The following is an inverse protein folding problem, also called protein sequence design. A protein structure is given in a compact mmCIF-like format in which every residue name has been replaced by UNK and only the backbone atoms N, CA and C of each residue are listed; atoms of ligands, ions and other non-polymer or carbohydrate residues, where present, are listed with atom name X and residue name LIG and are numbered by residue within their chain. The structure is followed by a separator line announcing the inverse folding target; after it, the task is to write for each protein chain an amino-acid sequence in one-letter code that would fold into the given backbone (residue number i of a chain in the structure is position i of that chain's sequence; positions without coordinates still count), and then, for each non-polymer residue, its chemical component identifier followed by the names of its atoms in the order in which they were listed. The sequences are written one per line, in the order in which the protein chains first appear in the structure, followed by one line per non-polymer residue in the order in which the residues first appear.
data_IF_800621688665
#
_entry.id   IF_800621688665
#
_cell.length_a   1.000
_cell.length_b   1.000
_cell.length_c   1.000
_cell.angle_alpha   90.00
_cell.angle_beta   90.00
_cell.angle_gamma   90.00
#
_symmetry.space_group_name_H-M   'P 1'
#
loop_
_entity.id
_entity.type
_entity.pdbx_description
1 polymer ?
#
# COMPACT_ATOMS: atom_id res chain seq x y z
N UNK A 1 -3.20 -19.65 -5.84
CA UNK A 1 -3.36 -18.83 -4.30
C UNK A 1 -3.00 -20.14 -3.26
N UNK A 2 -3.86 -21.39 -3.13
CA UNK A 2 -3.43 -22.11 -2.40
C UNK A 2 -1.85 -22.65 -2.20
N UNK A 3 -1.71 -22.87 -3.14
CA UNK A 3 -0.45 -23.32 -3.14
C UNK A 3 0.49 -22.26 -2.67
N UNK A 4 0.24 -21.03 -2.99
CA UNK A 4 1.08 -20.44 -2.25
C UNK A 4 1.61 -20.01 -0.55
N UNK A 5 -0.14 -19.90 -0.46
CA UNK A 5 -0.36 -19.99 1.18
C UNK A 5 0.77 -20.92 1.79
N UNK A 6 0.41 -22.17 1.06
CA UNK A 6 0.74 -23.52 2.22
C UNK A 6 2.47 -23.35 1.83
N UNK A 7 3.06 -22.96 1.01
CA UNK A 7 4.33 -22.22 0.47
C UNK A 7 4.76 -21.28 1.49
N UNK A 8 4.25 -20.04 1.36
CA UNK A 8 4.00 -19.56 2.59
C UNK A 8 4.29 -19.64 4.02
N UNK A 9 3.63 -20.47 4.65
CA UNK A 9 3.53 -20.98 5.54
C UNK A 9 5.17 -21.50 6.24
N UNK A 10 5.51 -22.37 5.15
CA UNK A 10 6.64 -23.13 5.27
C UNK A 10 7.50 -21.76 5.58
N UNK A 11 7.91 -20.78 5.29
CA UNK A 11 8.84 -19.56 5.13
C UNK A 11 8.30 -18.75 6.07
N UNK A 12 7.08 -19.19 7.48
CA UNK A 12 6.72 -18.46 8.44
C UNK A 12 5.66 -17.06 8.42
N UNK A 13 4.94 -17.25 6.78
CA UNK A 13 4.10 -15.90 6.17
C UNK A 13 2.73 -16.27 6.55
N UNK A 14 1.88 -15.91 7.23
CA UNK A 14 0.74 -16.00 7.76
C UNK A 14 -0.51 -14.71 7.42
N UNK A 15 0.39 -13.70 7.24
CA UNK A 15 -0.42 -12.37 6.62
C UNK A 15 -0.45 -12.27 5.09
N UNK A 16 -1.90 -12.57 4.39
CA UNK A 16 -1.61 -12.57 2.92
C UNK A 16 -3.18 -11.30 2.53
N UNK A 17 -2.21 -10.66 1.59
CA UNK A 17 -3.18 -9.49 1.09
C UNK A 17 -3.65 -9.21 -0.52
N UNK A 18 -4.76 -9.30 -0.48
CA UNK A 18 -5.58 -9.64 -1.93
C UNK A 18 -5.85 -7.92 -2.39
N UNK A 19 -5.30 -7.92 -3.57
CA UNK A 19 -5.23 -6.78 -4.22
C UNK A 19 -5.05 -6.83 -5.62
N UNK A 20 -5.35 -6.12 -6.54
CA UNK A 20 -5.17 -6.50 -8.24
C UNK A 20 -6.92 -4.99 -8.44
N UNK A 21 -7.20 -5.94 -10.11
CA UNK A 21 -8.29 -4.93 -10.12
C UNK A 21 -9.37 -5.30 -8.72
N UNK A 22 -10.56 -6.24 -8.94
CA UNK A 22 -11.24 -6.48 -7.91
C UNK A 22 -11.09 -7.50 -7.11
N UNK A 23 -10.86 -7.96 -5.80
CA UNK A 23 -10.71 -9.17 -5.77
C UNK A 23 -12.00 -9.37 -5.21
N UNK A 24 -13.08 -9.07 -5.05
CA UNK A 24 -14.47 -9.40 -4.25
C UNK A 24 -15.35 -10.21 -6.08
N UNK A 25 -14.70 -10.03 -7.05
CA UNK A 25 -15.12 -10.38 -8.21
C UNK A 25 -14.81 -12.21 -7.72
N UNK A 26 -13.78 -12.32 -7.14
CA UNK A 26 -13.79 -13.93 -6.52
C UNK A 26 -14.15 -14.19 -5.13
N UNK A 27 -14.64 -13.58 -4.74
CA UNK A 27 -15.05 -13.28 -2.95
C UNK A 27 -15.43 -14.61 -2.86
N UNK A 28 -16.27 -16.03 -3.41
CA UNK A 28 -16.63 -17.54 -3.00
C UNK A 28 -14.62 -17.93 -2.87
N UNK A 29 -13.89 -17.49 -3.27
CA UNK A 29 -12.53 -18.65 -3.32
C UNK A 29 -11.77 -17.81 -2.79
N UNK A 30 -11.86 -16.65 -2.64
CA UNK A 30 -11.16 -16.25 -1.05
C UNK A 30 -11.66 -16.64 0.25
N UNK A 31 -12.87 -16.80 0.75
CA UNK A 31 -13.88 -17.49 1.38
C UNK A 31 -13.63 -18.85 1.86
N UNK A 32 -12.90 -19.58 0.72
CA UNK A 32 -12.44 -21.18 0.97
C UNK A 32 -11.37 -20.69 0.93
N UNK A 33 -10.40 -19.74 0.85
CA UNK A 33 -8.81 -20.01 1.23
C UNK A 33 -8.68 -19.81 2.84
N UNK A 34 -10.03 -18.24 3.24
CA UNK A 34 -9.73 -18.57 4.64
C UNK A 34 -10.13 -19.69 5.48
N UNK A 35 -11.24 -20.36 4.98
CA UNK A 35 -11.53 -21.58 5.67
C UNK A 35 -10.56 -22.46 5.95
N UNK A 36 -10.44 -23.02 4.66
CA UNK A 36 -8.80 -23.72 4.24
C UNK A 36 -7.40 -23.46 5.50
N UNK A 37 -7.70 -21.67 5.55
CA UNK A 37 -6.16 -21.42 6.06
C UNK A 37 -6.65 -20.81 7.43
N UNK A 38 -7.33 -21.36 9.11
CA UNK A 38 -7.67 -20.72 9.85
C UNK A 38 -6.47 -20.44 10.49
N UNK A 39 -5.60 -20.34 9.96
CA UNK A 39 -3.87 -20.02 11.03
C UNK A 39 -3.34 -18.83 10.02
N UNK A 40 -4.00 -18.35 9.31
CA UNK A 40 -3.78 -17.57 8.73
C UNK A 40 -4.44 -16.13 9.10
N UNK A 41 -4.19 -14.69 8.58
CA UNK A 41 -5.09 -13.86 8.45
C UNK A 41 -5.07 -13.32 7.02
N UNK A 42 -6.02 -12.86 6.58
CA UNK A 42 -6.19 -12.67 5.43
C UNK A 42 -7.02 -11.18 5.42
N UNK A 43 -5.97 -10.09 4.34
CA UNK A 43 -6.78 -8.84 4.33
C UNK A 43 -7.00 -8.26 2.54
N UNK A 44 -8.13 -7.80 2.05
CA UNK A 44 -8.42 -7.43 0.94
C UNK A 44 -8.85 -5.88 0.88
N UNK A 45 -8.01 -5.21 -0.30
CA UNK A 45 -8.19 -4.10 -0.70
C UNK A 45 -9.45 -4.37 -1.76
N UNK A 46 -10.49 -3.41 -1.07
CA UNK A 46 -11.64 -3.61 -2.44
C UNK A 46 -12.80 -2.12 -2.56
N UNK A 47 -12.67 -1.90 -3.96
CA UNK A 47 -14.03 -1.00 -3.80
C UNK A 47 -15.06 -0.93 -3.33
N UNK A 48 -15.32 -2.08 -2.45
CA UNK A 48 -16.50 -2.58 -1.72
C UNK A 48 -17.88 -2.67 -2.48
N UNK A 49 -18.00 -2.30 -4.08
CA UNK A 49 -19.08 -2.86 -4.52
C UNK A 49 -20.43 -3.73 -4.91
N UNK A 50 -18.70 -4.95 -4.72
CA UNK A 50 -19.80 -6.41 -4.56
C UNK A 50 -19.64 -7.30 -2.83
N UNK A 51 -19.65 -6.49 -1.61
CA UNK A 51 -19.89 -7.07 -1.04
C UNK A 51 -21.44 -6.60 -0.42
N UNK A 52 -22.21 -7.99 0.09
CA UNK A 52 -23.29 -8.09 0.26
C UNK A 52 -23.72 -8.58 1.21
N UNK A 53 -25.07 -9.24 1.70
CA UNK A 53 -25.35 -10.11 3.13
C UNK A 53 -24.61 -11.01 3.36
N UNK A 54 -24.69 -11.70 2.51
CA UNK A 54 -24.12 -12.98 2.21
C UNK A 54 -22.62 -13.66 2.59
N UNK A 55 -21.94 -12.57 1.64
CA UNK A 55 -20.52 -11.74 2.50
C UNK A 55 -19.81 -11.67 3.90
N UNK A 56 -21.07 -10.58 4.05
CA UNK A 56 -20.69 -10.44 5.75
C UNK A 56 -21.13 -11.54 6.32
N UNK A 57 -21.74 -12.63 6.39
CA UNK A 57 -22.14 -13.59 7.40
C UNK A 57 -21.02 -14.90 6.47
N UNK A 58 -20.43 -15.40 5.64
CA UNK A 58 -19.15 -15.24 5.25
C UNK A 58 -17.89 -15.16 6.43
N UNK A 59 -17.86 -13.74 6.45
CA UNK A 59 -16.91 -13.18 6.69
C UNK A 59 -16.82 -13.59 8.29
N UNK A 60 -18.08 -12.86 8.82
CA UNK A 60 -18.06 -13.62 9.72
C UNK A 60 -17.96 -15.27 10.13
N UNK A 61 -18.28 -15.69 9.87
CA UNK A 61 -18.38 -17.03 9.78
C UNK A 61 -16.78 -17.80 9.64
N UNK A 62 -16.02 -17.27 8.86
CA UNK A 62 -14.68 -17.80 8.78
C UNK A 62 -13.47 -17.07 9.98
N UNK A 63 -13.84 -15.83 10.28
CA UNK A 63 -13.37 -14.85 11.38
C UNK A 63 -11.83 -14.51 10.97
N UNK A 64 -11.13 -14.52 9.90
CA UNK A 64 -9.58 -14.19 9.63
C UNK A 64 -9.93 -13.24 8.76
N UNK A 65 -10.62 -12.82 7.89
CA UNK A 65 -10.83 -11.67 6.55
C UNK A 65 -10.55 -10.28 7.46
N UNK A 66 -10.49 -9.30 6.87
CA UNK A 66 -10.52 -7.96 7.07
C UNK A 66 -10.74 -7.12 5.78
N UNK A 67 -11.16 -5.97 5.96
CA UNK A 67 -11.43 -5.24 4.18
C UNK A 67 -10.60 -3.73 4.70
N UNK A 68 -10.44 -3.25 3.52
CA UNK A 68 -9.81 -2.00 3.60
C UNK A 68 -10.79 -1.60 2.42
N UNK A 69 -11.96 -0.67 2.34
CA UNK A 69 -12.73 -0.05 1.55
C UNK A 69 -11.65 0.89 0.48
N UNK A 70 -11.86 0.97 -0.99
CA UNK A 70 -11.57 2.05 -1.09
C UNK A 70 -12.34 3.17 -0.97
N UNK A 71 -11.78 4.76 -0.89
CA UNK A 71 -12.52 5.36 -0.55
C UNK A 71 -11.52 7.14 -0.76
N UNK A 72 -11.75 8.31 -1.53
CA UNK A 72 -11.18 9.19 -2.12
C UNK A 72 -11.43 10.44 -1.63
N UNK A 73 -12.73 10.65 -1.25
CA UNK A 73 -12.72 11.99 -0.40
C UNK A 73 -14.36 11.33 -0.04
N UNK A 74 -14.94 12.90 -0.07
CA UNK A 74 -16.39 12.93 0.00
C UNK A 74 -16.91 12.70 -1.79
N UNK A 75 -18.31 13.08 -2.18
CA UNK A 75 -18.96 12.47 -3.20
C UNK A 75 -18.39 13.07 -4.41
N UNK A 76 -17.92 13.96 -4.36
CA UNK A 76 -16.97 14.97 -5.15
C UNK A 76 -16.06 14.38 -5.83
N UNK A 77 -15.31 13.89 -5.08
CA UNK A 77 -13.38 13.75 -5.29
C UNK A 77 -13.95 12.04 -5.70
N UNK A 78 -14.66 11.25 -4.67
CA UNK A 78 -14.48 10.14 -4.76
C UNK A 78 -15.03 9.40 -6.08
N UNK A 79 -16.32 10.34 -6.71
CA UNK A 79 -16.86 9.76 -7.87
C UNK A 79 -16.56 10.40 -9.11
N UNK A 80 -15.93 11.51 -8.79
CA UNK A 80 -14.81 11.89 -10.15
C UNK A 80 -13.71 11.29 -10.36
N UNK A 81 -13.39 10.56 -9.43
CA UNK A 81 -12.19 8.97 -9.55
C UNK A 81 -12.87 7.93 -10.08
N UNK A 82 -14.12 7.29 -9.16
CA UNK A 82 -14.72 6.28 -9.08
C UNK A 82 -15.40 5.85 -9.97
N UNK A 83 -16.29 7.20 -10.82
CA UNK A 83 -17.49 7.18 -11.22
C UNK A 83 -18.81 7.24 -10.53
N UNK A 84 -19.77 7.62 -11.00
CA UNK A 84 -21.09 8.52 -10.32
C UNK A 84 -21.82 7.30 -9.31
N UNK A 85 -22.24 7.73 -8.54
CA UNK A 85 -23.39 6.79 -7.57
C UNK A 85 -21.93 5.79 -6.57
N UNK A 86 -20.69 5.96 -6.69
CA UNK A 86 -20.07 5.20 -5.87
C UNK A 86 -19.67 5.24 -4.48
N UNK A 87 -19.83 6.48 -4.47
CA UNK A 87 -19.84 6.57 -3.06
C UNK A 87 -20.58 6.18 -2.36
N UNK A 88 -21.81 6.44 -2.33
CA UNK A 88 -23.51 6.30 -1.77
C UNK A 88 -23.06 4.74 -1.85
N UNK A 89 -22.90 3.94 -2.77
CA UNK A 89 -22.38 2.17 -2.71
C UNK A 89 -21.41 2.06 -1.47
N UNK A 90 -20.24 2.57 -1.87
CA UNK A 90 -19.13 2.77 -0.51
C UNK A 90 -19.55 2.79 0.75
N UNK A 91 -20.74 3.90 1.49
CA UNK A 91 -21.32 4.17 2.78
C UNK A 91 -22.27 3.20 2.86
N UNK A 92 -22.77 2.63 1.80
CA UNK A 92 -23.58 1.31 2.36
C UNK A 92 -23.36 0.76 2.49
N UNK A 93 -21.90 -0.36 2.29
CA UNK A 93 -21.28 -1.29 2.00
C UNK A 93 -20.64 -1.23 3.81
N UNK A 94 -20.34 0.65 3.52
CA UNK A 94 -19.78 0.62 5.82
C UNK A 94 -20.67 0.41 6.20
N UNK A 95 -22.24 0.63 5.95
CA UNK A 95 -23.23 0.40 7.00
C UNK A 95 -23.29 -1.01 7.37
N UNK A 96 -23.29 -2.35 6.53
CA UNK A 96 -23.87 -3.31 6.65
C UNK A 96 -22.61 -3.99 7.07
N UNK A 97 -21.25 -3.53 6.80
CA UNK A 97 -19.97 -4.16 6.99
C UNK A 97 -20.33 -4.07 9.31
N UNK A 98 -20.50 -2.24 9.60
CA UNK A 98 -20.84 -2.15 10.64
C UNK A 98 -21.55 -3.01 11.56
N UNK A 99 -23.20 -3.20 10.78
CA UNK A 99 -24.45 -3.79 11.58
C UNK A 99 -23.56 -5.18 11.47
N UNK A 100 -22.65 -5.86 11.01
CA UNK A 100 -22.55 -7.33 11.06
C UNK A 100 -21.12 -7.66 12.36
N UNK A 101 -20.79 -6.01 12.46
CA UNK A 101 -19.51 -6.11 13.66
C UNK A 101 -18.20 -6.44 13.08
N UNK A 102 -18.02 -6.45 11.69
CA UNK A 102 -16.81 -6.60 11.06
C UNK A 102 -15.94 -5.82 11.28
N UNK A 103 -14.85 -6.27 11.27
CA UNK A 103 -13.59 -5.17 11.59
C UNK A 103 -13.22 -4.63 10.04
N UNK A 104 -12.84 -3.35 9.84
CA UNK A 104 -12.56 -2.95 8.33
C UNK A 104 -12.08 -1.78 8.84
N UNK A 105 -11.29 -1.05 7.74
CA UNK A 105 -10.75 0.16 7.29
C UNK A 105 -11.25 1.14 5.85
N UNK A 106 -10.50 1.60 5.91
CA UNK A 106 -10.24 2.69 4.68
C UNK A 106 -8.81 2.57 3.84
N UNK A 107 -9.20 2.36 2.53
CA UNK A 107 -8.19 2.78 1.10
C UNK A 107 -7.90 3.70 0.66
N UNK A 108 -6.69 4.78 0.89
CA UNK A 108 -7.00 6.16 0.18
C UNK A 108 -5.78 6.45 -0.43
N UNK A 109 -5.80 6.80 -1.76
CA UNK A 109 -5.00 7.30 -2.57
C UNK A 109 -4.85 8.60 -2.37
N UNK A 110 -4.00 9.26 -1.43
CA UNK A 110 -3.89 10.87 -1.79
C UNK A 110 -3.53 11.51 -2.47
N UNK A 111 -3.51 12.32 -3.21
CA UNK A 111 -2.75 12.95 -4.42
C UNK A 111 -2.78 14.27 -4.13
N UNK A 112 -2.28 15.51 -5.05
CA UNK A 112 -2.02 17.26 -4.48
C UNK A 112 -3.35 17.73 -4.69
N UNK A 113 -4.56 16.76 -4.68
CA UNK A 113 -5.74 17.11 -5.00
C UNK A 113 -6.92 17.06 -4.01
N UNK A 114 -7.06 16.13 -3.50
CA UNK A 114 -7.81 15.62 -2.76
C UNK A 114 -7.11 15.51 -1.18
N UNK A 115 -5.68 15.76 -0.85
CA UNK A 115 -5.17 15.56 0.38
C UNK A 115 -5.83 16.33 1.32
N UNK A 116 -6.57 17.69 1.12
CA UNK A 116 -6.74 18.35 2.27
C UNK A 116 -8.79 17.69 2.67
N UNK A 117 -9.05 17.10 1.78
CA UNK A 117 -10.52 16.60 1.97
C UNK A 117 -10.15 15.18 3.19
N UNK A 118 -9.44 14.44 2.34
CA UNK A 118 -9.32 13.20 3.24
C UNK A 118 -8.68 12.97 4.55
N UNK A 119 -8.06 14.07 4.92
CA UNK A 119 -7.24 14.73 6.29
C UNK A 119 -8.24 15.43 6.72
N UNK A 120 -9.27 15.86 6.33
CA UNK A 120 -10.01 17.04 7.49
C UNK A 120 -10.95 16.14 8.70
N UNK A 121 -10.90 16.87 9.65
CA UNK A 121 -11.15 16.31 10.79
C UNK A 121 -13.11 15.70 10.53
N UNK A 122 -13.75 16.47 9.53
CA UNK A 122 -15.02 15.99 8.98
C UNK A 122 -15.36 14.94 7.87
N UNK A 123 -14.09 14.51 7.43
CA UNK A 123 -14.10 13.43 6.56
C UNK A 123 -13.17 12.28 7.79
N UNK A 124 -12.51 11.94 8.31
CA UNK A 124 -12.21 11.40 9.72
C UNK A 124 -13.45 10.97 10.79
N UNK A 125 -14.27 12.06 10.87
CA UNK A 125 -15.31 11.70 11.94
C UNK A 125 -16.28 11.06 11.25
N UNK A 126 -16.41 11.00 9.82
CA UNK A 126 -17.71 10.34 8.73
C UNK A 126 -17.17 8.74 9.19
N UNK A 127 -15.79 8.76 8.27
CA UNK A 127 -15.32 7.06 8.51
C UNK A 127 -15.43 7.13 9.91
N UNK A 128 -14.87 7.26 10.46
CA UNK A 128 -14.88 6.51 12.23
C UNK A 128 -16.53 6.39 12.68
N UNK A 129 -17.78 7.31 12.48
CA UNK A 129 -19.26 6.95 12.66
C UNK A 129 -19.47 5.87 11.55
N UNK A 130 -18.90 5.53 10.64
CA UNK A 130 -19.16 4.37 9.68
C UNK A 130 -18.97 3.31 10.08
N UNK A 131 -17.87 3.14 11.15
CA UNK A 131 -17.60 1.93 11.74
C UNK A 131 -16.06 1.66 11.39
N UNK A 132 -15.30 2.85 10.49
CA UNK A 132 -13.99 2.23 10.53
C UNK A 132 -12.91 2.16 11.56
N UNK A 133 -12.07 1.21 11.68
CA UNK A 133 -10.88 1.32 12.81
C UNK A 133 -9.43 1.44 12.44
N UNK A 134 -9.36 1.81 11.25
CA UNK A 134 -7.77 1.97 10.69
C UNK A 134 -8.19 2.77 8.95
N UNK A 135 -7.17 3.30 8.40
CA UNK A 135 -7.37 3.85 7.60
C UNK A 135 -5.69 3.65 6.78
N UNK A 136 -5.39 3.19 5.75
CA UNK A 136 -4.51 3.56 5.15
C UNK A 136 -4.38 4.61 3.97
N UNK A 137 -3.58 5.19 4.15
CA UNK A 137 -2.92 6.95 3.71
C UNK A 137 -1.89 5.79 2.71
N UNK A 138 -2.28 6.09 1.06
CA UNK A 138 -1.16 5.36 0.12
C UNK A 138 -1.01 6.91 -0.63
N UNK A 139 0.18 7.42 -0.82
CA UNK A 139 1.24 8.25 -1.75
C UNK A 139 0.36 8.20 -3.32
N UNK A 140 0.14 9.05 -3.80
CA UNK A 140 -0.10 8.83 -5.31
C UNK A 140 1.18 8.63 -5.74
N UNK A 141 1.31 7.00 -6.33
CA UNK A 141 2.51 6.17 -7.46
C UNK A 141 2.58 6.95 -8.52
N UNK A 142 3.35 7.65 -9.34
CA UNK A 142 3.25 7.52 -11.11
C UNK A 142 3.67 6.18 -11.49
N UNK A 143 3.19 5.14 -11.70
CA UNK A 143 3.24 3.94 -12.08
C UNK A 143 2.22 3.93 -13.29
N UNK A 144 3.12 3.10 -14.42
CA UNK A 144 1.98 2.99 -15.81
C UNK A 144 2.90 4.56 -16.79
N UNK A 145 2.86 3.88 -17.53
CA UNK A 145 3.33 5.03 -19.13
C UNK A 145 2.22 6.08 -19.11
N UNK A 146 0.96 5.96 -18.53
CA UNK A 146 -0.23 7.49 -18.72
C UNK A 146 -0.47 8.05 -17.53
N UNK A 147 0.79 7.89 -16.74
CA UNK A 147 0.37 8.26 -14.78
C UNK A 147 0.63 9.71 -15.25
N UNK A 148 -0.16 10.20 -14.68
CA UNK A 148 -0.23 12.07 -14.73
C UNK A 148 1.05 12.14 -12.92
N UNK A 149 1.82 12.93 -13.85
CA UNK A 149 2.83 13.33 -12.13
C UNK A 149 2.41 14.17 -11.70
N UNK A 150 1.75 15.32 -11.79
CA UNK A 150 0.66 16.49 -11.59
C UNK A 150 -0.21 15.86 -10.57
N UNK A 151 -0.37 14.98 -10.24
CA UNK A 151 -1.38 14.19 -8.98
C UNK A 151 -0.72 13.62 -7.90
N UNK A 152 0.76 13.64 -7.85
CA UNK A 152 1.88 13.64 -6.93
C UNK A 152 1.38 14.71 -6.00
N UNK A 153 1.69 14.77 -4.31
CA UNK A 153 1.51 15.43 -4.01
C UNK A 153 2.88 16.46 -3.62
N UNK A 154 3.10 17.65 -3.33
CA UNK A 154 4.12 18.20 -3.33
C UNK A 154 4.31 17.93 -2.38
N UNK A 155 5.67 18.46 -2.04
CA UNK A 155 6.58 18.71 -0.77
C UNK A 155 6.00 18.95 0.41
N UNK A 156 4.83 19.93 0.35
CA UNK A 156 4.87 21.23 1.15
C UNK A 156 3.41 20.03 1.70
N UNK A 157 2.47 19.31 0.66
CA UNK A 157 1.47 18.74 0.84
C UNK A 157 1.76 17.66 1.88
N UNK A 158 3.06 16.87 1.15
CA UNK A 158 3.45 15.38 2.31
C UNK A 158 4.16 15.89 3.67
N UNK A 159 4.78 17.18 4.13
CA UNK A 159 4.96 17.42 5.27
C UNK A 159 3.82 17.37 6.40
N UNK A 160 2.68 18.27 5.30
CA UNK A 160 1.80 18.37 5.96
C UNK A 160 0.95 17.03 6.35
N UNK A 161 1.10 15.99 5.60
CA UNK A 161 0.73 14.77 5.85
C UNK A 161 1.29 13.90 6.76
N UNK A 162 2.84 14.19 7.04
CA UNK A 162 3.73 13.72 7.75
C UNK A 162 3.00 14.29 9.49
N UNK A 163 3.01 15.68 9.36
CA UNK A 163 2.39 16.13 10.75
C UNK A 163 0.82 15.65 10.95
N UNK A 164 -0.12 15.71 10.27
CA UNK A 164 -1.25 15.45 10.27
C UNK A 164 -1.42 13.89 10.77
N UNK A 165 -1.11 12.81 9.89
CA UNK A 165 -0.88 11.54 10.67
C UNK A 165 -0.79 11.35 11.59
N UNK A 166 0.06 11.85 12.30
CA UNK A 166 0.92 12.05 14.07
C UNK A 166 -0.24 12.53 14.45
N UNK A 167 -1.15 13.89 14.41
CA UNK A 167 -1.87 14.32 15.27
C UNK A 167 -3.31 13.46 15.18
N UNK A 168 -3.62 12.76 14.08
CA UNK A 168 -4.71 11.77 14.12
C UNK A 168 -4.23 10.64 15.27
N UNK A 169 -3.00 10.30 15.42
CA UNK A 169 -2.96 9.24 15.86
C UNK A 169 -2.29 9.50 17.69
N UNK A 170 -2.55 10.59 17.95
CA UNK A 170 -1.75 11.44 18.89
C UNK A 170 -2.99 10.91 20.25
N UNK A 171 -2.29 10.49 21.46
CA UNK A 171 -3.25 10.23 22.81
C UNK A 171 -3.75 10.78 23.31
N UNK A 172 -3.57 12.14 23.23
CA UNK A 172 -4.33 13.70 23.34
C UNK A 172 -5.09 14.29 21.97
N UNK A 173 -6.26 14.53 21.88
CA UNK A 173 -7.02 15.42 20.98
C UNK A 173 -6.74 14.57 19.56
N UNK A 174 -6.35 13.07 19.79
CA UNK A 174 -6.30 12.50 18.55
C UNK A 174 -7.99 11.73 18.04
N UNK A 175 -7.79 11.27 16.74
CA UNK A 175 -9.07 10.67 16.45
C UNK A 175 -8.90 8.99 16.92
N UNK A 176 -10.42 8.06 16.78
CA UNK A 176 -10.37 7.12 17.16
C UNK A 176 -10.06 6.29 16.12
N UNK A 177 -9.31 6.25 15.14
CA UNK A 177 -8.67 5.15 14.64
C UNK A 177 -6.95 5.47 14.41
N UNK A 178 -6.92 3.42 13.71
CA UNK A 178 -5.36 4.00 13.44
C UNK A 178 -5.24 4.23 12.02
N UNK A 179 -4.57 5.67 12.00
CA UNK A 179 -3.87 5.83 10.72
C UNK A 179 -2.70 5.50 9.69
N UNK A 180 -2.46 4.66 9.02
CA UNK A 180 -1.65 4.66 8.40
C UNK A 180 -0.73 5.30 7.11
N UNK A 181 0.08 5.87 7.32
CA UNK A 181 0.90 6.74 6.13
C UNK A 181 2.28 5.76 5.49
N UNK A 182 1.82 4.96 4.19
CA UNK A 182 2.46 4.17 3.49
C UNK A 182 3.95 4.84 3.43
N UNK A 183 4.17 5.89 3.11
CA UNK A 183 5.39 6.31 2.83
C UNK A 183 5.90 7.27 3.55
N UNK A 184 5.35 7.80 4.59
CA UNK A 184 6.00 8.59 5.78
C UNK A 184 6.30 7.80 7.36
N UNK A 185 5.25 6.48 7.34
CA UNK A 185 5.95 5.71 7.96
C UNK A 185 7.38 4.48 8.27
N UNK A 186 8.23 5.23 7.31
CA UNK A 186 9.32 4.19 7.00
C UNK A 186 10.64 4.18 8.24
N UNK A 187 10.10 5.12 9.08
CA UNK A 187 10.82 5.38 10.93
C UNK A 187 10.31 4.11 11.63
N UNK A 188 9.01 4.03 11.30
CA UNK A 188 8.30 2.43 12.46
C UNK A 188 8.80 1.21 11.68
N UNK A 189 9.24 1.15 10.42
CA UNK A 189 9.27 -0.06 9.61
C UNK A 189 11.06 -0.55 9.52
N UNK A 190 11.95 0.34 9.75
CA UNK A 190 12.91 0.28 9.26
C UNK A 190 13.42 0.89 7.32
N UNK A 191 12.71 1.39 7.26
CA UNK A 191 12.75 1.72 5.76
C UNK A 191 11.95 0.91 5.07
N UNK A 192 12.62 0.68 3.26
CA UNK A 192 11.81 -0.09 2.85
C UNK A 192 11.69 -1.20 2.99
N UNK A 193 10.31 -1.74 2.94
CA UNK A 193 9.89 -3.63 3.52
C UNK A 193 9.84 -4.23 2.06
N UNK A 194 9.92 -3.75 1.11
CA UNK A 194 9.83 -4.16 -0.20
C UNK A 194 11.02 -5.41 -0.64
N UNK A 195 10.86 -6.27 -1.13
CA UNK A 195 11.84 -7.25 -2.14
C UNK A 195 12.14 -8.27 -1.47
N UNK A 196 10.64 -9.10 -0.65
CA UNK A 196 10.51 -9.84 0.27
C UNK A 196 11.46 -9.66 1.51
N UNK A 197 12.16 -8.90 1.84
CA UNK A 197 12.34 -8.19 3.37
C UNK A 197 11.53 -8.61 4.47
N UNK A 198 10.48 -8.00 3.86
CA UNK A 198 8.90 -8.10 4.81
C UNK A 198 7.46 -8.27 4.33
N UNK A 199 7.60 -8.18 2.53
CA UNK A 199 6.78 -8.26 1.66
C UNK A 199 7.17 -8.48 0.26
N UNK A 200 6.23 -9.29 -0.35
CA UNK A 200 6.39 -8.79 -1.83
C UNK A 200 5.06 -8.92 -2.67
N UNK A 201 5.24 -9.05 -4.03
CA UNK A 201 3.82 -8.67 -4.81
C UNK A 201 3.87 -10.01 -5.76
N UNK A 202 2.82 -10.61 -6.39
CA UNK A 202 2.29 -11.65 -6.84
C UNK A 202 1.25 -10.74 -7.83
N UNK A 203 1.64 -10.68 -9.00
CA UNK A 203 0.44 -10.33 -9.91
C UNK A 203 -0.22 -11.06 -10.56
N UNK A 204 -1.92 -10.75 -10.99
CA UNK A 204 -2.06 -11.46 -11.52
C UNK A 204 -1.92 -13.10 -12.64
N UNK A 205 -0.55 -12.79 -13.11
CA UNK A 205 0.17 -13.25 -14.05
C UNK A 205 1.09 -14.36 -13.47
N UNK A 206 1.42 -14.25 -12.54
CA UNK A 206 2.21 -15.60 -11.54
C UNK A 206 3.53 -14.18 -11.17
N UNK A 207 3.90 -13.52 -12.04
CA UNK A 207 5.00 -12.40 -11.91
C UNK A 207 5.22 -12.16 -10.40
N UNK A 208 6.60 -12.01 -9.31
CA UNK A 208 6.96 -12.10 -8.50
C UNK A 208 7.41 -10.82 -8.20
N UNK A 209 6.79 -9.77 -8.25
CA UNK A 209 7.01 -8.62 -7.71
C UNK A 209 7.89 -7.81 -6.48
N UNK A 210 8.99 -7.41 -6.14
CA UNK A 210 9.74 -6.39 -4.83
C UNK A 210 8.63 -5.96 -4.33
N UNK A 211 7.38 -4.96 -5.38
CA UNK A 211 6.85 -4.28 -4.93
C UNK A 211 5.25 -4.02 -5.35
N UNK A 212 4.02 -3.37 -4.90
CA UNK A 212 2.77 -2.99 -5.89
C UNK A 212 3.12 -2.25 -6.83
N UNK A 213 3.95 -1.44 -6.49
CA UNK A 213 4.68 -0.36 -7.49
C UNK A 213 5.51 -0.69 -7.94
N UNK A 214 6.18 -2.14 -8.31
CA UNK A 214 7.17 -1.92 -8.50
C UNK A 214 6.89 -2.96 -9.71
N UNK A 215 6.65 -3.09 -10.68
CA UNK A 215 6.32 -3.96 -11.75
C UNK A 215 7.60 -4.60 -12.93
N UNK A 216 8.90 -4.85 -11.94
CA UNK A 216 9.94 -6.09 -12.66
C UNK A 216 10.03 -7.38 -11.85
N UNK A 217 10.57 -7.84 -12.68
CA UNK A 217 10.43 -9.69 -12.24
C UNK A 217 11.43 -10.17 -13.24
N UNK A 218 11.97 -11.33 -12.78
CA UNK A 218 13.01 -12.27 -13.35
C UNK A 218 12.39 -13.86 -13.03
N UNK A 219 11.05 -13.92 -12.01
CA UNK A 219 10.22 -14.91 -11.60
C UNK A 219 9.06 -15.01 -11.46
N UNK A 220 8.51 -16.43 -11.81
CA UNK A 220 7.29 -16.52 -12.26
C UNK A 220 6.67 -17.88 -11.39
N UNK A 221 5.95 -17.72 -10.30
CA UNK A 221 5.20 -18.44 -9.43
C UNK A 221 4.69 -19.79 -9.64
N UNK A 222 4.37 -19.73 -11.29
CA UNK A 222 3.87 -21.13 -11.95
C UNK A 222 5.07 -21.60 -12.14
N UNK A 223 6.06 -21.08 -12.29
CA UNK A 223 7.39 -21.68 -12.60
C UNK A 223 8.51 -22.58 -11.83
N UNK A 224 8.38 -21.32 -10.67
CA UNK A 224 9.25 -21.84 -9.74
C UNK A 224 8.14 -21.88 -8.30
N UNK A 225 9.06 -22.04 -7.30
CA UNK A 225 8.51 -21.99 -5.94
C UNK A 225 8.83 -20.63 -5.28
N UNK A 226 8.04 -20.78 -4.55
CA UNK A 226 7.73 -19.04 -3.68
C UNK A 226 9.53 -18.30 -3.00
N UNK A 227 9.87 -19.67 -3.03
CA UNK A 227 11.48 -19.57 -1.92
C UNK A 227 12.73 -19.05 -3.37
N UNK A 228 12.23 -20.03 -4.24
CA UNK A 228 13.06 -19.38 -5.24
C UNK A 228 12.67 -18.31 -5.98
N UNK A 229 11.65 -17.66 -6.01
CA UNK A 229 11.14 -16.59 -6.32
C UNK A 229 11.43 -15.34 -5.90
N UNK A 230 11.36 -15.65 -4.33
CA UNK A 230 12.37 -14.71 -3.42
C UNK A 230 13.89 -14.86 -3.43
N UNK A 231 14.49 -15.44 -4.18
CA UNK A 231 16.08 -15.55 -4.62
C UNK A 231 16.25 -14.96 -5.78
N UNK A 232 15.19 -14.49 -6.27
CA UNK A 232 15.67 -14.28 -7.81
C UNK A 232 16.44 -12.60 -7.82
N UNK A 233 17.29 -12.46 -8.54
CA UNK A 233 18.57 -11.74 -8.94
C UNK A 233 17.88 -9.63 -8.24
N UNK A 234 16.84 -9.56 -8.57
CA UNK A 234 16.02 -8.25 -8.63
C UNK A 234 16.04 -7.98 -6.95
N UNK A 235 15.56 -9.17 -6.32
CA UNK A 235 15.01 -9.60 -4.47
C UNK A 235 16.33 -9.44 -3.68
N UNK A 236 17.39 -10.10 -4.63
CA UNK A 236 18.82 -10.17 -3.94
C UNK A 236 19.32 -8.84 -4.09
N UNK A 237 19.15 -8.08 -4.75
CA UNK A 237 19.70 -6.47 -5.35
C UNK A 237 19.29 -5.76 -4.23
N UNK A 238 17.74 -6.05 -4.06
CA UNK A 238 16.74 -4.90 -2.71
C UNK A 238 17.27 -5.31 -1.76
N UNK A 239 17.50 -7.02 -1.17
CA UNK A 239 17.97 -6.76 0.46
C UNK A 239 19.75 -6.17 -0.07
N UNK A 240 20.70 -6.22 -0.44
CA UNK A 240 21.78 -6.07 -0.34
C UNK A 240 22.16 -4.20 -0.55
N UNK A 241 20.62 -3.91 -1.19
CA UNK A 241 20.74 -2.08 -1.51
C UNK A 241 20.24 -1.83 -0.20
N UNK A 242 19.44 -2.24 0.47
CA UNK A 242 18.55 -1.66 1.94
C UNK A 242 19.66 -1.50 3.56
N UNK A 243 19.32 -0.26 3.95
CA UNK A 243 18.40 0.40 3.52
C UNK A 243 18.75 1.73 2.46
N UNK A 244 18.15 1.77 1.30
CA UNK A 244 18.24 2.52 0.15
C UNK A 244 18.88 4.39 0.43
N UNK A 245 18.43 4.61 2.03
CA UNK A 245 18.50 5.76 2.20
C UNK A 245 18.45 5.71 4.00
N UNK A 246 19.26 6.40 4.60
CA UNK A 246 19.55 6.41 6.43
C UNK A 246 18.24 7.06 6.83
N UNK A 247 17.87 8.22 6.00
CA UNK A 247 16.80 8.83 6.33
C UNK A 247 15.69 8.32 5.93
N UNK A 248 14.58 7.07 6.71
CA UNK A 248 13.56 6.25 6.75
C UNK A 248 12.58 7.00 6.09
N UNK A 249 12.46 8.72 5.92
CA UNK A 249 11.90 9.62 5.01
C UNK A 249 11.63 9.33 3.71
N UNK A 250 12.55 8.77 3.34
CA UNK A 250 13.47 8.47 2.02
C UNK A 250 13.31 7.35 1.91
N UNK A 251 12.41 6.07 1.68
CA UNK A 251 13.59 4.89 1.78
C UNK A 251 12.84 3.92 0.24
N UNK A 252 12.11 4.99 -0.35
CA UNK A 252 11.31 4.00 -1.74
C UNK A 252 12.68 4.05 -2.46
N UNK A 253 13.14 2.69 -3.28
CA UNK A 253 14.09 2.91 -4.31
C UNK A 253 13.52 3.48 -5.35
N UNK A 254 12.42 3.83 -5.61
CA UNK A 254 11.70 4.59 -6.91
C UNK A 254 11.56 5.79 -6.65
N UNK A 255 10.66 6.05 -5.35
CA UNK A 255 10.23 7.19 -5.19
C UNK A 255 11.18 8.37 -4.80
N UNK A 256 11.98 7.86 -4.21
CA UNK A 256 12.69 8.67 -3.68
C UNK A 256 14.67 8.73 -3.72
N UNK A 257 14.81 7.50 -4.04
CA UNK A 257 15.91 7.24 -4.78
C UNK A 257 16.00 6.39 -6.06
N UNK A 258 15.26 6.84 -7.14
CA UNK A 258 14.93 6.63 -8.73
C UNK A 258 16.58 6.07 -9.30
N UNK A 259 17.78 6.28 -9.01
CA UNK A 259 18.91 5.69 -9.24
C UNK A 259 19.09 4.57 -9.14
N UNK A 260 19.02 4.08 -7.60
CA UNK A 260 18.83 2.73 -7.08
C UNK A 260 17.75 1.58 -8.17
N UNK A 261 16.79 2.31 -8.15
CA UNK A 261 15.57 1.01 -8.87
C UNK A 261 16.21 0.74 -10.17
N UNK A 262 16.57 1.93 -11.11
CA UNK A 262 17.72 2.09 -12.45
C UNK A 262 18.23 1.08 -12.23
N UNK A 263 19.09 1.28 -10.95
CA UNK A 263 20.42 -0.02 -11.39
C UNK A 263 19.86 -0.92 -11.00
N UNK A 264 19.46 -1.39 -10.16
CA UNK A 264 18.95 -3.02 -9.83
C UNK A 264 18.62 -3.77 -11.06
N UNK A 265 17.45 -2.59 -12.10
CA UNK A 265 16.79 -3.32 -13.08
C UNK A 265 17.62 -3.48 -13.86
N UNK A 266 18.65 -2.72 -14.30
CA UNK A 266 19.71 -3.04 -15.17
C UNK A 266 20.83 -3.98 -14.85
N UNK A 267 21.41 -4.77 -13.55
CA UNK A 267 22.02 -5.18 -13.08
C UNK A 267 21.77 -6.57 -13.51
N UNK A 268 20.17 -6.84 -12.99
CA UNK A 268 19.29 -7.84 -12.21
C UNK A 268 19.23 -8.53 -13.67
N UNK A 269 19.14 -8.17 -15.01
CA UNK A 269 18.29 -8.27 -16.40
C UNK A 269 16.65 -8.38 -16.17
N UNK A 270 15.63 -7.61 -15.36
CA UNK A 270 14.66 -8.09 -14.57
C UNK A 270 13.68 -7.14 -15.46
N UNK A 271 12.54 -7.71 -15.93
CA UNK A 271 11.84 -7.31 -17.06
C UNK A 271 10.43 -6.47 -16.87
N UNK A 272 9.91 -5.52 -17.00
CA UNK A 272 8.55 -4.88 -17.07
C UNK A 272 7.65 -6.34 -17.07
N UNK A 273 6.93 -6.83 -16.02
CA UNK A 273 5.76 -7.56 -15.87
C UNK A 273 4.36 -6.75 -16.55
N UNK A 274 4.08 -5.77 -16.73
CA UNK A 274 2.90 -4.89 -17.32
C UNK A 274 3.03 -5.76 -19.10
N UNK A 275 2.39 -6.68 -18.92
CA UNK A 275 1.94 -7.48 -20.51
C UNK A 275 1.53 -6.25 -21.51
N UNK A 276 0.64 -5.46 -20.85
CA UNK A 276 -0.16 -4.99 -22.13
C UNK A 276 0.60 -3.15 -22.47
N UNK A 277 0.77 -2.77 -21.47
CA UNK A 277 1.95 -1.38 -21.72
C UNK A 277 3.32 -1.34 -20.82
N UNK A 278 4.28 -2.24 -21.17
CA UNK A 278 5.66 -2.66 -20.57
C UNK A 278 6.27 -0.84 -20.31
N UNK A 279 6.55 -0.43 -19.56
CA UNK A 279 6.79 0.65 -19.03
C UNK A 279 8.27 0.69 -18.98
N UNK A 280 9.16 1.12 -18.94
CA UNK A 280 10.65 1.40 -19.21
C UNK A 280 11.21 2.06 -17.91
N UNK A 281 12.26 1.44 -17.38
CA UNK A 281 12.80 2.10 -15.78
C UNK A 281 12.91 3.20 -16.28
N UNK A 282 13.80 3.82 -16.93
CA UNK A 282 14.17 5.17 -17.21
C UNK A 282 12.65 6.17 -17.27
N UNK A 283 11.85 5.43 -18.19
CA UNK A 283 10.43 6.54 -17.98
C UNK A 283 9.51 6.31 -16.48
N UNK A 284 9.57 5.30 -15.81
CA UNK A 284 9.20 5.34 -14.50
C UNK A 284 9.92 6.25 -13.55
N UNK A 285 11.27 6.11 -13.89
CA UNK A 285 12.19 6.65 -12.64
C UNK A 285 12.29 8.59 -12.75
N UNK A 286 12.13 8.48 -14.23
CA UNK A 286 12.28 10.01 -14.64
C UNK A 286 10.80 10.74 -13.93
N UNK A 287 10.00 10.23 -14.20
CA UNK A 287 8.73 10.47 -13.09
C UNK A 287 8.98 11.23 -11.92
N UNK A 288 9.98 10.38 -11.20
CA UNK A 288 9.92 10.73 -9.91
C UNK A 288 11.49 11.67 -9.10
N UNK A 289 11.97 11.90 -10.24
CA UNK A 289 13.62 12.20 -10.01
C UNK A 289 13.31 13.96 -9.46
N UNK A 290 12.44 14.59 -10.21
CA UNK A 290 12.26 16.25 -9.66
C UNK A 290 11.77 15.76 -8.68
N UNK A 291 10.61 14.95 -8.07
CA UNK A 291 9.80 15.20 -6.93
C UNK A 291 10.95 14.79 -5.81
N UNK A 292 12.10 13.17 -6.17
CA UNK A 292 13.00 12.99 -5.17
C UNK A 292 13.83 14.02 -4.64
N UNK A 293 14.21 14.89 -5.63
CA UNK A 293 14.73 16.43 -5.02
C UNK A 293 14.32 17.18 -4.31
N UNK A 294 13.09 17.41 -4.78
CA UNK A 294 12.28 18.79 -3.93
C UNK A 294 12.03 18.18 -2.44
N UNK A 295 11.72 16.84 -2.41
CA UNK A 295 11.21 16.45 -0.95
C UNK A 295 12.22 16.20 0.08
N UNK A 296 13.84 15.83 -0.90
CA UNK A 296 14.97 15.60 0.14
C UNK A 296 15.61 16.78 1.00
N UNK A 297 15.17 18.44 0.96
CA UNK A 297 15.39 18.84 2.20
C UNK A 297 14.65 18.74 3.28
N UNK A 298 13.80 18.79 2.71
CA UNK A 298 12.23 18.55 3.76
C UNK A 298 12.35 17.74 4.34
N UNK A 299 12.65 16.40 3.69
CA UNK A 299 12.35 15.39 4.82
C UNK A 299 13.86 14.90 5.82
N UNK A 300 15.07 15.34 5.43
CA UNK A 300 16.26 15.70 5.73
C UNK A 300 16.21 16.72 6.98
N UNK A 301 15.27 17.82 6.93
CA UNK A 301 14.68 18.48 8.53
C UNK A 301 14.38 17.85 9.19
N UNK A 302 13.20 16.89 8.70
CA UNK A 302 11.80 16.24 9.26
C UNK A 302 12.87 15.41 10.54
N UNK A 303 13.77 14.67 9.65
CA UNK A 303 13.86 13.13 9.90
C UNK A 303 15.34 14.05 11.45
N UNK A 304 16.00 14.95 11.38
CA UNK A 304 16.89 15.83 12.64
C UNK A 304 16.46 16.28 13.12
N UNK A 305 14.80 16.56 13.42
CA UNK A 305 13.83 16.98 14.69
C UNK A 305 13.40 15.99 15.05
N UNK A 306 13.19 14.54 14.47
CA UNK A 306 12.71 13.51 15.20
C UNK A 306 13.37 12.40 15.57
N UNK A 307 12.89 12.02 16.89
CA UNK A 307 13.82 11.13 18.33
C UNK A 307 14.95 10.68 17.54
N UNK A 308 15.11 10.41 16.43
CA UNK A 308 15.95 9.37 15.87
C UNK A 308 17.34 10.12 15.32
N UNK A 309 17.09 11.43 15.01
CA UNK A 309 18.05 12.67 14.81
C UNK A 309 18.88 13.02 16.19
N UNK A 310 18.10 12.99 16.87
CA UNK A 310 18.68 13.41 18.44
C UNK A 310 19.55 11.86 19.23
N UNK A 311 19.72 11.35 18.70
CA UNK A 311 20.14 9.65 19.39
C UNK A 311 21.68 9.63 18.78
N UNK A 312 21.95 10.43 18.38
CA UNK A 312 23.70 9.90 17.15
C UNK A 312 24.63 11.51 17.94
N UNK A 313 24.25 11.82 18.78
CA UNK A 313 24.80 12.80 19.74
C UNK A 313 25.65 12.14 20.99
N UNK A 314 25.15 10.85 21.47
CA UNK A 314 25.54 10.31 22.53
C UNK A 314 26.24 9.18 22.41
N UNK A 315 27.11 8.67 20.74
CA UNK A 315 27.51 7.73 21.07
C UNK A 315 28.85 7.97 20.86
#
# INVERSE_FOLDING_TARGET
MDSIITQGKELGIYFYMYTGGEPMVRKKDLIRLCEKHQDCAFHAFTNGTLIDDEMCKEMVRVGNMTLSISLEGFEEENDGRRGEGIYKKVLDTMDLLKQYGLLFGTSICYTSKNIDVVTSDKFLDMIIEKGCRFTWYFHYMPVGNEASVELMPTKEQREYMYHRVREIRAKEGGKQIFAMDFQNDGEFVGGCIAGGKRYCHINPNGDVEPCVFVHYSSANIKEKSLLECLKQPIFLAYREGQPFNQNHLRPCPMLENPQYLQKMVHETGAKSTDMQSPEDVEHLCGKCTVYAEEWKKTADDLWEKSCHGSCREEK
#
